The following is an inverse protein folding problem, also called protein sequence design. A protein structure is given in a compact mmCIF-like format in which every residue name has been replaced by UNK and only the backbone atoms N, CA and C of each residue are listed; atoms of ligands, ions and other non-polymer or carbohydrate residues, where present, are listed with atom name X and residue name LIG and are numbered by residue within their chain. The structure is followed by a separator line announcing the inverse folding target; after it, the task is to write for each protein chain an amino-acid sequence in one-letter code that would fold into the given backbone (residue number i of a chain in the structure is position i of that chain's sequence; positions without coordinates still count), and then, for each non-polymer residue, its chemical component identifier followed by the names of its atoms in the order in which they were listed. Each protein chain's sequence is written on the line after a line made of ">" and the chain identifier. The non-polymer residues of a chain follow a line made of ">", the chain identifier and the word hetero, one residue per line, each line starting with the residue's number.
data_IF_196704064484
#
_entry.id   IF_196704064484
#
_cell.length_a   1.000
_cell.length_b   1.000
_cell.length_c   1.000
_cell.angle_alpha   90.00
_cell.angle_beta   90.00
_cell.angle_gamma   90.00
#
_symmetry.space_group_name_H-M   'P 1'
#
loop_
_entity.id
_entity.type
_entity.pdbx_description
1 polymer ?
#
# COMPACT_ATOMS: atom_id res chain seq x y z
N UNK A 1 10.10 17.06 -1.31
CA UNK A 1 9.87 18.28 -0.06
C UNK A 1 9.25 17.98 1.41
N UNK A 2 10.15 18.49 2.03
CA UNK A 2 9.51 18.56 3.90
C UNK A 2 9.73 19.98 3.89
N UNK A 3 8.74 19.93 5.33
CA UNK A 3 8.12 21.20 5.71
C UNK A 3 7.93 21.03 7.26
N UNK A 4 7.96 22.27 8.02
CA UNK A 4 7.50 21.91 9.42
C UNK A 4 6.42 22.91 9.60
N UNK A 5 5.38 22.49 10.44
CA UNK A 5 4.39 23.17 11.03
C UNK A 5 4.73 23.96 11.93
N UNK A 6 3.87 25.50 12.05
CA UNK A 6 4.73 26.26 13.22
C UNK A 6 5.54 27.16 12.69
N UNK A 7 6.25 27.13 11.54
CA UNK A 7 6.91 28.39 11.11
C UNK A 7 6.92 28.60 9.28
N UNK A 8 5.15 28.58 8.98
CA UNK A 8 4.86 29.07 7.82
C UNK A 8 5.26 30.32 7.25
N UNK A 9 5.26 31.29 8.22
CA UNK A 9 5.42 32.54 8.07
C UNK A 9 7.06 33.03 7.54
N UNK A 10 7.98 31.80 7.26
CA UNK A 10 9.29 31.97 6.81
C UNK A 10 9.64 31.53 5.72
N UNK A 11 7.87 30.72 4.89
CA UNK A 11 8.51 30.24 3.80
C UNK A 11 7.64 31.18 2.55
N UNK A 12 8.24 32.04 1.62
CA UNK A 12 7.61 33.08 1.19
C UNK A 12 8.01 32.40 -0.05
N UNK A 13 7.99 31.01 -0.90
CA UNK A 13 7.70 30.95 -2.24
C UNK A 13 6.49 30.22 -2.37
N UNK A 14 5.73 31.17 -3.35
CA UNK A 14 4.60 30.98 -4.06
C UNK A 14 3.65 29.83 -4.04
N UNK A 15 4.39 28.45 -4.30
CA UNK A 15 3.40 27.26 -3.96
C UNK A 15 3.17 26.39 -2.98
N UNK A 16 3.90 27.08 -1.90
CA UNK A 16 3.76 26.43 -0.68
C UNK A 16 3.12 27.50 0.18
N UNK A 17 2.33 28.51 -0.35
CA UNK A 17 1.74 29.25 0.82
C UNK A 17 0.36 28.90 0.35
N UNK A 18 -0.26 28.80 -0.80
CA UNK A 18 -1.66 28.51 -1.30
C UNK A 18 -2.05 27.22 -0.46
N UNK A 19 -1.17 25.98 -0.37
CA UNK A 19 -1.16 25.17 0.19
C UNK A 19 -1.39 24.61 1.55
N UNK A 20 -0.49 25.94 1.92
CA UNK A 20 -0.40 25.90 3.49
C UNK A 20 -1.81 26.71 4.06
N UNK A 21 -2.57 27.34 3.28
CA UNK A 21 -3.48 28.15 3.87
C UNK A 21 -5.23 26.70 3.84
N UNK A 22 -5.34 26.18 2.96
CA UNK A 22 -5.60 24.68 2.92
C UNK A 22 -5.51 23.52 3.86
N UNK A 23 -4.37 23.83 4.50
CA UNK A 23 -4.03 22.81 5.89
C UNK A 23 -5.57 23.73 6.90
N UNK A 24 -5.65 22.80 7.76
CA UNK A 24 -6.16 22.59 9.11
C UNK A 24 -5.73 22.93 9.91
N UNK A 25 -5.88 23.97 11.12
CA UNK A 25 -5.45 25.29 11.83
C UNK A 25 -4.38 24.32 12.67
N UNK A 26 -4.64 23.60 13.31
CA UNK A 26 -4.49 22.85 14.05
C UNK A 26 -2.92 22.38 13.70
N UNK A 27 -3.46 21.67 12.63
CA UNK A 27 -2.01 21.62 11.72
C UNK A 27 -0.88 22.22 11.30
N UNK A 28 -1.68 23.35 10.47
CA UNK A 28 -0.54 24.53 9.95
C UNK A 28 0.49 25.16 10.97
N UNK A 29 -0.31 25.02 12.59
CA UNK A 29 0.29 25.71 13.46
C UNK A 29 1.63 24.95 14.99
N UNK A 30 1.12 23.57 14.39
CA UNK A 30 1.94 22.49 15.16
C UNK A 30 3.03 22.72 15.08
N UNK A 31 4.39 22.89 16.05
CA UNK A 31 5.65 22.36 15.40
C UNK A 31 6.38 20.70 15.53
N UNK A 32 4.83 20.28 15.84
CA UNK A 32 5.15 18.59 16.16
C UNK A 32 4.95 17.61 14.53
N UNK A 33 4.08 18.62 13.80
CA UNK A 33 3.92 18.54 12.20
C UNK A 33 4.85 18.69 11.39
N UNK A 34 5.08 17.56 10.48
CA UNK A 34 5.73 17.75 9.54
C UNK A 34 4.96 17.33 7.84
N UNK A 35 5.13 18.06 6.95
CA UNK A 35 4.72 17.51 5.74
C UNK A 35 5.65 17.18 4.73
N UNK A 36 5.01 15.99 3.59
CA UNK A 36 6.16 16.06 3.11
C UNK A 36 5.23 15.52 1.53
N UNK A 37 6.08 15.58 0.17
CA UNK A 37 5.52 15.52 -0.79
C UNK A 37 6.77 15.41 -1.74
N UNK A 38 6.16 14.28 -2.82
CA UNK A 38 6.96 14.14 -4.24
C UNK A 38 6.58 15.03 -5.30
N UNK A 39 5.93 15.90 -4.86
CA UNK A 39 5.07 17.30 -5.83
C UNK A 39 4.27 18.15 -5.40
N UNK A 40 4.67 19.26 -6.26
CA UNK A 40 4.53 20.88 -5.63
C UNK A 40 2.95 20.57 -5.75
N UNK A 41 2.15 19.85 -6.78
CA UNK A 41 0.70 19.96 -6.59
C UNK A 41 0.16 18.78 -5.86
N UNK A 42 0.68 18.31 -5.06
CA UNK A 42 0.60 17.43 -4.09
C UNK A 42 0.25 15.93 -4.73
N UNK A 43 -0.42 14.56 -3.78
CA UNK A 43 -0.99 14.78 -2.54
C UNK A 43 0.43 15.41 -1.61
N UNK A 44 0.11 15.89 -0.37
CA UNK A 44 1.02 16.33 0.70
C UNK A 44 0.58 15.27 1.85
N UNK A 45 1.48 14.08 2.79
CA UNK A 45 1.56 13.07 3.69
C UNK A 45 1.81 14.62 4.94
N UNK A 46 0.76 13.96 6.20
CA UNK A 46 0.64 14.76 7.00
C UNK A 46 1.54 13.62 8.23
N UNK A 47 2.74 14.06 8.51
CA UNK A 47 3.30 13.04 9.06
C UNK A 47 3.44 13.99 11.03
N UNK A 48 2.73 13.47 11.78
CA UNK A 48 2.66 13.15 13.19
C UNK A 48 2.87 12.21 14.67
N UNK A 49 2.75 13.07 15.54
CA UNK A 49 2.82 11.60 16.33
C UNK A 49 1.43 11.00 16.24
N UNK A 50 1.80 9.22 16.96
CA UNK A 50 0.30 8.54 16.49
C UNK A 50 -0.53 8.99 17.75
N UNK A 51 -1.61 9.05 17.23
CA UNK A 51 -2.99 9.14 18.52
C UNK A 51 -2.53 7.80 19.93
N UNK A 52 -3.17 9.32 20.70
CA UNK A 52 -2.85 8.26 21.79
C UNK A 52 -3.77 8.57 22.93
N UNK A 53 -4.52 7.31 23.03
CA UNK A 53 -5.49 7.41 24.52
C UNK A 53 -4.62 7.04 25.74
N UNK A 54 -4.74 8.17 26.63
CA UNK A 54 -4.06 8.18 27.85
C UNK A 54 -4.98 7.09 28.90
N UNK A 55 -3.85 6.03 29.34
CA UNK A 55 -4.40 4.74 29.96
C UNK A 55 -5.47 5.81 31.39
N UNK A 56 -6.19 4.65 32.09
CA UNK A 56 -6.86 5.35 33.31
C UNK A 56 -5.93 5.43 34.28
N UNK A 57 -5.10 5.15 34.51
CA UNK A 57 -3.71 5.06 35.84
C UNK A 57 -2.70 6.30 35.32
N UNK A 58 -3.23 6.64 34.49
CA UNK A 58 -1.90 7.42 33.82
C UNK A 58 -1.78 8.70 34.10
N UNK A 59 -0.95 9.04 35.26
CA UNK A 59 -0.47 10.59 35.66
C UNK A 59 -0.25 11.33 35.20
N UNK A 60 1.04 11.19 34.44
CA UNK A 60 2.06 11.90 33.48
C UNK A 60 1.84 11.16 32.04
N UNK A 61 1.82 11.75 30.81
CA UNK A 61 1.75 11.43 29.45
C UNK A 61 3.57 11.22 29.35
N UNK A 62 3.64 9.90 29.18
CA UNK A 62 4.98 9.23 28.92
C UNK A 62 5.55 10.33 27.50
N UNK A 63 6.55 10.61 27.34
CA UNK A 63 7.93 11.11 26.78
C UNK A 63 6.93 10.62 25.31
N UNK A 64 6.75 12.06 24.14
CA UNK A 64 6.47 11.11 22.47
C UNK A 64 7.95 10.30 21.91
N UNK A 65 7.29 9.63 20.96
CA UNK A 65 8.14 8.93 20.90
C UNK A 65 8.75 9.92 20.00
N UNK A 66 10.43 9.47 19.20
CA UNK A 66 11.43 10.12 18.51
C UNK A 66 10.63 10.41 17.17
N UNK A 67 10.12 9.18 16.46
CA UNK A 67 9.51 8.96 15.07
C UNK A 67 7.84 9.68 14.98
N UNK A 68 7.58 9.94 13.85
CA UNK A 68 6.54 10.34 13.40
C UNK A 68 5.66 9.42 12.12
N UNK A 69 4.73 9.29 12.38
CA UNK A 69 3.90 8.39 11.75
C UNK A 69 2.80 9.14 10.82
N UNK A 70 2.35 8.35 9.33
CA UNK A 70 1.46 9.31 8.65
C UNK A 70 0.41 9.29 9.57
N UNK A 71 0.04 10.44 9.88
CA UNK A 71 -1.64 10.98 10.14
C UNK A 71 -2.78 11.62 9.03
N UNK A 72 -2.23 11.81 8.22
CA UNK A 72 -3.30 12.35 6.79
C UNK A 72 -2.56 12.65 6.02
N UNK A 73 -3.55 12.58 4.57
CA UNK A 73 -3.01 13.36 3.62
C UNK A 73 -4.06 14.06 3.26
N UNK A 74 -3.76 15.44 2.65
CA UNK A 74 -4.39 16.65 2.18
C UNK A 74 -3.78 16.75 0.65
N UNK A 75 -4.80 16.68 -0.28
CA UNK A 75 -4.20 17.08 -1.98
C UNK A 75 -4.34 18.80 -1.98
N UNK A 76 -4.39 19.16 -3.37
CA UNK A 76 -3.95 20.24 -3.73
C UNK A 76 -5.66 21.05 -3.68
N UNK A 77 -6.47 20.62 -3.20
CA UNK A 77 -8.24 21.39 -3.15
C UNK A 77 -8.26 21.20 -1.60
N UNK A 78 -7.16 20.67 -0.82
CA UNK A 78 -7.55 20.30 0.90
C UNK A 78 -9.09 19.26 0.67
N UNK A 79 -8.92 18.56 0.25
CA UNK A 79 -9.08 17.39 0.34
C UNK A 79 -8.73 16.45 1.09
N UNK A 80 -8.61 16.07 2.37
CA UNK A 80 -8.33 15.22 3.29
C UNK A 80 -8.59 13.75 3.67
N UNK A 81 -7.73 12.77 3.95
CA UNK A 81 -7.79 11.45 4.33
C UNK A 81 -6.99 11.78 6.21
N UNK A 82 -7.77 11.27 6.89
CA UNK A 82 -6.69 11.07 8.60
C UNK A 82 -7.03 9.42 9.11
N UNK A 83 -5.81 9.25 9.46
CA UNK A 83 -5.46 7.81 9.35
C UNK A 83 -5.24 7.89 10.92
N UNK A 84 -6.42 6.66 11.26
CA UNK A 84 -6.67 6.26 12.88
C UNK A 84 -5.84 5.12 13.56
N UNK A 85 -4.88 5.29 14.95
CA UNK A 85 -4.69 3.97 14.88
C UNK A 85 -4.97 3.35 16.27
N UNK A 86 -4.90 2.44 16.56
CA UNK A 86 -5.84 1.74 18.17
C UNK A 86 -4.08 2.32 18.82
N UNK A 87 -4.46 2.12 20.18
CA UNK A 87 -3.60 3.02 21.09
C UNK A 87 -2.20 2.41 21.09
N UNK A 88 -2.15 0.65 21.11
CA UNK A 88 -0.66 0.12 20.56
C UNK A 88 -0.34 -0.18 19.31
N UNK A 89 -0.86 0.53 18.41
CA UNK A 89 -0.79 -0.57 16.79
C UNK A 89 0.13 1.13 16.25
N UNK A 90 1.16 0.57 15.39
CA UNK A 90 2.05 1.28 14.13
C UNK A 90 1.40 1.77 12.99
N UNK A 91 0.12 0.64 12.78
CA UNK A 91 -0.76 0.47 11.62
C UNK A 91 -2.22 1.17 11.74
N UNK A 92 -2.47 2.00 10.90
CA UNK A 92 -4.02 2.49 10.91
C UNK A 92 -4.97 1.28 10.82
N UNK A 93 -5.76 1.38 11.63
CA UNK A 93 -7.14 0.78 11.54
C UNK A 93 -8.01 0.87 10.78
N UNK A 94 -8.56 2.62 10.61
CA UNK A 94 -9.60 3.15 10.09
C UNK A 94 -8.89 4.75 9.28
N UNK A 95 -10.12 4.86 8.73
CA UNK A 95 -9.52 6.25 7.77
C UNK A 95 -10.80 6.97 7.94
N UNK A 96 -10.71 8.52 7.86
CA UNK A 96 -11.93 9.00 7.80
C UNK A 96 -11.37 10.26 6.50
N UNK A 97 -12.16 10.43 5.28
CA UNK A 97 -11.93 11.35 4.91
C UNK A 97 -12.71 12.46 4.73
N UNK A 98 -12.30 13.99 3.87
CA UNK A 98 -13.31 15.14 4.33
C UNK A 98 -14.62 15.55 4.05
N UNK A 99 -15.40 14.12 3.61
CA UNK A 99 -16.16 14.37 3.36
C UNK A 99 -17.27 13.77 4.55
N UNK A 100 -16.53 13.30 5.62
CA UNK A 100 -16.65 12.70 7.53
C UNK A 100 -17.15 11.08 7.12
N UNK A 101 -16.92 10.20 5.31
CA UNK A 101 -17.20 8.89 5.63
C UNK A 101 -15.75 8.03 6.33
N UNK A 102 -16.14 7.51 7.15
CA UNK A 102 -15.16 6.26 7.80
C UNK A 102 -15.13 5.16 7.24
N UNK A 103 -13.64 4.20 7.10
CA UNK A 103 -13.56 3.46 6.44
C UNK A 103 -13.20 2.28 7.73
N UNK A 104 -13.41 1.08 7.82
CA UNK A 104 -12.57 0.50 8.49
C UNK A 104 -11.47 -0.74 7.50
N UNK A 105 -10.21 -0.77 8.14
CA UNK A 105 -9.29 -1.60 7.81
C UNK A 105 -9.24 -2.64 8.32
N UNK A 106 -9.94 -3.77 7.49
CA UNK A 106 -9.70 -4.70 8.78
C UNK A 106 -8.10 -5.44 8.30
N UNK A 107 -7.22 -5.45 9.14
CA UNK A 107 -5.72 -6.52 9.14
C UNK A 107 -5.12 -7.54 9.34
N UNK A 108 -4.71 -8.39 8.92
CA UNK A 108 -4.30 -9.72 8.99
C UNK A 108 -3.00 -9.93 9.39
N UNK A 109 -2.60 -11.04 10.38
CA UNK A 109 -1.03 -10.87 10.69
C UNK A 109 -1.04 -12.55 9.67
N UNK A 110 0.32 -12.74 9.15
CA UNK A 110 0.91 -13.91 8.54
C UNK A 110 0.67 -15.16 9.47
N UNK A 111 0.29 -15.27 10.96
CA UNK A 111 -0.35 -16.67 11.25
C UNK A 111 -1.64 -16.53 11.55
N UNK A 112 -2.33 -15.30 11.58
CA UNK A 112 -4.01 -15.55 11.38
C UNK A 112 -4.46 -16.11 9.39
N UNK A 113 -3.70 -15.66 8.73
CA UNK A 113 -3.80 -16.03 7.43
C UNK A 113 -3.07 -17.39 7.30
N UNK A 114 -2.20 -17.88 7.81
CA UNK A 114 -1.88 -19.10 7.59
C UNK A 114 -2.68 -20.22 8.50
N UNK A 115 -3.35 -19.87 9.58
CA UNK A 115 -4.19 -20.58 10.40
C UNK A 115 -5.67 -20.55 9.47
N UNK A 116 -6.18 -19.37 8.97
CA UNK A 116 -7.39 -19.83 8.15
C UNK A 116 -7.04 -20.37 6.90
N UNK A 117 -5.66 -20.58 6.02
CA UNK A 117 -5.48 -21.77 5.10
C UNK A 117 -5.65 -22.88 5.78
N UNK A 118 -4.84 -23.34 6.97
CA UNK A 118 -4.84 -24.87 7.47
C UNK A 118 -6.36 -25.31 7.82
N UNK A 119 -7.48 -24.39 8.38
CA UNK A 119 -8.70 -24.39 8.66
C UNK A 119 -9.55 -24.94 7.44
N UNK A 120 -9.40 -24.08 6.14
CA UNK A 120 -9.86 -24.11 4.94
C UNK A 120 -9.41 -25.48 4.20
N UNK A 121 -8.29 -26.09 4.29
CA UNK A 121 -7.91 -27.17 3.68
C UNK A 121 -8.00 -28.62 4.89
N UNK A 122 -8.65 -27.86 5.86
CA UNK A 122 -9.01 -29.02 6.88
C UNK A 122 -10.64 -29.25 6.33
N UNK A 123 -11.37 -28.49 5.98
CA UNK A 123 -12.77 -28.50 5.84
C UNK A 123 -13.11 -29.35 4.53
N UNK A 124 -11.93 -28.74 3.46
CA UNK A 124 -12.42 -29.26 2.20
C UNK A 124 -11.67 -30.61 2.04
N UNK A 125 -10.87 -31.45 3.08
CA UNK A 125 -10.49 -32.63 3.48
C UNK A 125 -11.42 -33.78 3.77
N UNK A 126 -12.92 -32.74 4.67
CA UNK A 126 -14.17 -33.79 5.08
C UNK A 126 -14.66 -33.72 3.65
N UNK A 127 -14.71 -33.44 2.94
CA UNK A 127 -15.65 -33.18 1.63
C UNK A 127 -15.58 -34.50 1.10
N UNK A 128 -16.36 -35.70 0.40
CA UNK A 128 -16.25 -36.91 -0.08
C UNK A 128 -16.48 -36.56 -1.71
N UNK A 129 -15.41 -36.08 -2.17
CA UNK A 129 -15.63 -36.21 -3.63
C UNK A 129 -14.04 -35.73 -4.67
N UNK A 130 -13.56 -36.68 -5.45
CA UNK A 130 -12.79 -36.13 -5.85
C UNK A 130 -11.35 -36.34 -6.06
N UNK A 131 -10.66 -37.45 -7.32
CA UNK A 131 -9.34 -37.50 -7.12
C UNK A 131 -8.13 -36.44 -7.01
N UNK A 132 -7.64 -36.92 -6.06
CA UNK A 132 -6.10 -35.75 -5.43
C UNK A 132 -5.08 -35.79 -6.25
N UNK A 133 -5.17 -34.31 -6.69
CA UNK A 133 -4.26 -33.89 -7.77
C UNK A 133 -2.96 -33.91 -6.34
N UNK A 134 -2.18 -34.70 -6.40
CA UNK A 134 -1.01 -34.31 -4.95
C UNK A 134 -0.44 -32.97 -5.76
N UNK A 135 -0.63 -32.03 -5.41
CA UNK A 135 0.07 -31.12 -5.55
C UNK A 135 1.03 -30.70 -4.15
N UNK A 136 2.35 -30.76 -4.82
CA UNK A 136 3.73 -30.35 -3.45
C UNK A 136 2.88 -29.27 -2.72
N UNK A 137 2.71 -29.80 -1.21
CA UNK A 137 2.38 -28.80 0.07
C UNK A 137 3.13 -28.22 0.36
N UNK A 138 3.30 -27.11 -0.13
CA UNK A 138 4.07 -25.82 0.52
C UNK A 138 3.04 -25.29 1.60
N UNK A 139 3.85 -25.19 2.82
CA UNK A 139 3.29 -24.92 4.05
C UNK A 139 2.92 -24.13 3.86
N UNK A 140 1.83 -23.13 4.24
CA UNK A 140 1.51 -21.55 4.59
C UNK A 140 2.46 -21.43 6.20
N UNK A 141 3.59 -20.43 5.76
CA UNK A 141 4.08 -20.25 6.87
C UNK A 141 3.94 -19.10 7.79
N UNK A 142 3.96 -19.46 9.02
CA UNK A 142 3.15 -18.09 10.40
C UNK A 142 4.03 -17.22 10.39
N UNK A 143 4.99 -17.38 10.33
CA UNK A 143 5.66 -15.73 9.92
C UNK A 143 6.52 -15.62 8.59
N UNK A 144 6.43 -14.41 7.98
CA UNK A 144 7.52 -14.35 6.88
C UNK A 144 8.67 -14.54 7.16
N UNK A 145 9.65 -14.24 6.30
CA UNK A 145 10.78 -14.49 6.38
C UNK A 145 11.54 -12.73 6.30
N UNK A 146 13.09 -12.41 7.35
CA UNK A 146 13.13 -11.28 7.56
C UNK A 146 13.20 -10.68 6.55
N UNK A 147 12.73 -9.45 6.76
CA UNK A 147 12.79 -7.94 5.97
C UNK A 147 13.05 -7.39 4.36
N UNK A 148 12.86 -6.49 3.37
CA UNK A 148 13.68 -6.39 2.78
C UNK A 148 14.59 -5.39 3.35
N UNK A 149 15.43 -4.53 2.42
CA UNK A 149 16.64 -3.52 2.75
C UNK A 149 15.97 -2.33 3.14
N UNK A 150 14.33 -2.15 3.08
CA UNK A 150 13.52 -0.93 3.71
C UNK A 150 13.22 -1.17 5.64
N UNK A 151 13.72 -1.98 5.84
CA UNK A 151 13.22 -3.47 7.58
C UNK A 151 12.49 -4.08 7.43
N UNK A 152 12.05 -4.40 8.61
CA UNK A 152 11.37 -5.88 9.12
C UNK A 152 10.16 -5.80 8.07
N UNK A 153 9.77 -6.85 7.88
CA UNK A 153 8.43 -7.00 7.30
C UNK A 153 7.63 -7.78 8.81
N UNK A 154 6.74 -7.31 9.05
CA UNK A 154 6.02 -7.67 10.29
C UNK A 154 4.44 -8.31 9.80
N UNK A 155 4.50 -8.74 8.50
CA UNK A 155 3.64 -9.66 7.77
C UNK A 155 2.43 -9.29 8.36
N UNK A 156 1.81 -8.08 8.78
CA UNK A 156 0.84 -7.59 8.92
C UNK A 156 0.29 -7.20 7.27
N UNK A 157 -1.15 -7.34 6.95
CA UNK A 157 -1.61 -7.23 5.55
C UNK A 157 -3.17 -6.65 5.18
N UNK A 158 -3.25 -5.84 4.82
CA UNK A 158 -4.89 -5.42 4.13
C UNK A 158 -5.33 -6.15 3.87
N UNK A 159 -6.42 -6.78 4.83
CA UNK A 159 -7.85 -8.19 3.94
C UNK A 159 -8.67 -7.44 3.07
N UNK A 160 -9.43 -6.44 4.27
CA UNK A 160 -11.03 -5.52 3.95
C UNK A 160 -10.52 -4.24 3.96
N UNK A 161 -11.08 -3.23 3.00
CA UNK A 161 -11.71 -1.76 3.33
C UNK A 161 -13.01 -1.87 3.13
N UNK A 162 -13.53 -1.37 4.71
CA UNK A 162 -15.06 -1.69 4.95
C UNK A 162 -15.83 -0.08 4.95
N UNK A 163 -16.61 0.48 4.26
CA UNK A 163 -17.38 1.51 4.81
C UNK A 163 -18.54 1.55 6.11
N UNK A 164 -17.63 2.27 7.15
CA UNK A 164 -18.29 1.80 8.09
C UNK A 164 -19.53 2.93 8.76
N UNK A 165 -19.09 4.17 8.02
CA UNK A 165 -20.16 5.05 8.33
C UNK A 165 -19.84 6.49 6.81
N UNK A 166 -21.06 6.83 6.48
CA UNK A 166 -21.43 7.44 5.66
C UNK A 166 -22.40 8.87 5.89
N UNK A 167 -22.02 9.87 6.47
CA UNK A 167 -22.96 10.99 6.79
C UNK A 167 -24.20 11.24 5.71
N UNK A 168 -24.19 10.75 4.71
CA UNK A 168 -25.46 10.68 3.41
C UNK A 168 -26.32 9.17 4.45
N UNK A 169 -25.65 8.49 4.32
CA UNK A 169 -26.56 7.53 4.54
C UNK A 169 -26.46 6.91 6.18
N UNK A 170 -26.50 7.66 7.43
CA UNK A 170 -26.07 7.10 8.40
C UNK A 170 -26.45 5.93 8.79
N UNK A 171 -27.78 5.66 8.88
CA UNK A 171 -28.60 4.55 9.10
C UNK A 171 -27.93 3.12 8.27
N UNK A 172 -27.61 3.19 6.87
CA UNK A 172 -27.21 2.01 6.25
C UNK A 172 -25.68 1.43 7.06
N UNK A 173 -26.10 -0.44 7.17
CA UNK A 173 -24.98 -1.20 7.57
C UNK A 173 -24.19 -1.57 6.12
N UNK A 174 -22.75 -1.54 6.12
CA UNK A 174 -22.57 -2.06 4.74
C UNK A 174 -22.24 -3.95 5.29
N UNK A 175 -22.94 -4.20 4.32
CA UNK A 175 -23.11 -6.04 4.03
C UNK A 175 -22.13 -6.81 3.21
N UNK A 176 -21.33 -5.52 2.83
CA UNK A 176 -19.71 -6.54 1.92
C UNK A 176 -18.79 -5.56 1.91
N UNK A 177 -17.80 -5.72 1.92
CA UNK A 177 -16.28 -4.92 1.82
C UNK A 177 -16.68 -4.34 0.69
N UNK A 178 -15.76 -2.87 0.33
CA UNK A 178 -15.20 -2.13 -0.65
C UNK A 178 -14.16 -2.67 -1.79
N UNK A 179 -13.67 -3.42 -0.90
CA UNK A 179 -12.61 -3.81 -1.52
C UNK A 179 -12.19 -5.47 -0.83
N UNK A 180 -11.50 -6.45 -1.09
CA UNK A 180 -10.90 -7.14 -0.39
C UNK A 180 -9.56 -7.80 -1.24
N UNK A 181 -8.56 -7.97 -0.01
CA UNK A 181 -7.28 -8.61 -0.74
C UNK A 181 -7.04 -9.72 -0.06
N UNK A 182 -6.31 -10.71 -0.98
CA UNK A 182 -5.77 -12.02 -0.94
C UNK A 182 -4.32 -12.03 -1.20
N UNK A 183 -3.61 -12.87 -0.43
CA UNK A 183 -2.15 -12.85 -0.35
C UNK A 183 -1.61 -14.48 -0.76
N UNK A 184 -0.45 -14.79 -0.97
CA UNK A 184 0.08 -15.76 -1.66
C UNK A 184 0.78 -16.32 0.12
N UNK A 185 1.40 -17.43 -0.04
CA UNK A 185 2.00 -17.86 1.09
C UNK A 185 3.05 -16.90 1.77
N UNK A 186 3.46 -16.42 0.95
CA UNK A 186 4.88 -15.10 0.79
C UNK A 186 4.64 -14.04 1.78
N UNK A 187 3.12 -14.08 1.54
CA UNK A 187 2.75 -12.42 1.85
C UNK A 187 2.49 -11.38 0.84
N UNK A 188 2.68 -12.34 -0.45
CA UNK A 188 2.43 -11.24 -1.94
C UNK A 188 0.98 -10.17 -1.70
N UNK A 189 0.89 -9.74 -2.98
CA UNK A 189 -0.60 -9.39 -2.97
C UNK A 189 -0.73 -10.15 -3.97
N UNK A 190 -2.01 -11.17 -4.23
CA UNK A 190 -2.52 -12.34 -4.72
C UNK A 190 -3.54 -11.85 -5.55
N UNK A 191 -4.74 -11.10 -4.94
CA UNK A 191 -5.72 -10.73 -5.89
C UNK A 191 -6.55 -9.70 -5.46
N UNK A 192 -7.23 -9.29 -6.11
CA UNK A 192 -8.12 -7.67 -5.38
C UNK A 192 -9.16 -8.35 -5.74
N UNK A 193 -10.62 -8.39 -5.05
CA UNK A 193 -11.85 -8.17 -5.28
C UNK A 193 -12.76 -6.53 -4.72
N UNK A 194 -13.93 -6.83 -5.54
CA UNK A 194 -14.51 -5.29 -5.83
C UNK A 194 -15.60 -5.84 -4.62
N UNK A 195 -16.31 -5.00 -4.61
CA UNK A 195 -17.59 -5.07 -3.73
C UNK A 195 -18.98 -6.02 -4.12
N UNK A 196 -19.33 -6.24 -5.27
CA UNK A 196 -19.94 -7.40 -5.77
C UNK A 196 -19.00 -9.09 -5.53
N UNK A 197 -17.51 -9.04 -4.82
CA UNK A 197 -17.00 -10.29 -4.80
C UNK A 197 -16.38 -10.43 -6.32
N UNK A 198 -16.31 -9.66 -7.25
CA UNK A 198 -15.68 -10.03 -8.24
C UNK A 198 -14.00 -10.19 -8.46
N UNK A 199 -13.20 -10.71 -8.79
CA UNK A 199 -11.60 -10.47 -8.27
C UNK A 199 -11.41 -9.70 -9.79
N UNK A 200 -11.05 -8.19 -9.85
CA UNK A 200 -10.66 -6.99 -10.24
C UNK A 200 -9.71 -7.38 -10.59
N UNK A 201 -8.80 -7.77 -10.21
CA UNK A 201 -6.74 -7.87 -10.48
C UNK A 201 -6.61 -8.78 -9.73
N UNK A 202 -5.54 -9.86 -10.54
CA UNK A 202 -4.56 -10.61 -9.97
C UNK A 202 -3.37 -10.43 -10.64
N UNK A 203 -2.28 -11.42 -9.63
CA UNK A 203 -1.14 -11.04 -9.53
C UNK A 203 -0.15 -12.45 -9.39
N UNK A 204 0.83 -12.69 -10.62
CA UNK A 204 1.26 -14.01 -10.41
C UNK A 204 3.07 -13.84 -10.16
N UNK A 205 3.35 -14.45 -9.44
CA UNK A 205 4.82 -14.18 -8.54
C UNK A 205 5.67 -15.43 -9.29
N UNK A 206 7.11 -15.08 -9.34
CA UNK A 206 8.02 -15.97 -9.69
C UNK A 206 8.48 -17.08 -8.57
N UNK A 207 8.30 -18.75 -8.93
CA UNK A 207 8.76 -19.17 -7.61
C UNK A 207 9.43 -19.81 -7.13
N UNK A 208 10.70 -19.06 -7.58
CA UNK A 208 12.08 -19.27 -7.23
C UNK A 208 12.90 -18.10 -6.32
N UNK A 209 12.05 -16.70 -7.06
CA UNK A 209 12.77 -15.63 -6.56
C UNK A 209 11.23 -14.56 -5.87
N UNK A 210 11.39 -14.58 -4.90
CA UNK A 210 9.82 -14.09 -3.70
C UNK A 210 9.97 -12.69 -4.46
N UNK A 211 8.69 -11.86 -4.32
CA UNK A 211 8.42 -10.67 -4.31
C UNK A 211 8.45 -10.25 -6.04
N UNK A 212 9.14 -11.05 -6.87
CA UNK A 212 9.07 -10.81 -8.18
C UNK A 212 7.69 -10.88 -8.92
N UNK A 213 7.37 -10.18 -9.11
CA UNK A 213 5.60 -10.28 -10.19
C UNK A 213 5.93 -10.52 -11.40
N UNK A 214 5.92 -12.00 -11.89
CA UNK A 214 5.94 -12.04 -13.30
C UNK A 214 4.97 -11.77 -14.17
N UNK A 215 3.43 -11.93 -13.87
CA UNK A 215 2.24 -11.23 -14.17
C UNK A 215 1.27 -10.75 -13.79
N UNK A 216 0.46 -9.69 -13.88
CA UNK A 216 -0.52 -9.21 -13.72
C UNK A 216 -2.47 -9.35 -14.38
N UNK A 217 -3.27 -9.20 -14.47
CA UNK A 217 -4.25 -8.85 -14.83
C UNK A 217 -5.37 -8.22 -14.43
N UNK A 218 -6.32 -7.64 -15.32
CA UNK A 218 -7.64 -6.72 -14.63
C UNK A 218 -8.51 -7.77 -15.46
N UNK A 219 -9.68 -7.58 -14.40
CA UNK A 219 -11.15 -8.43 -14.81
C UNK A 219 -11.12 -7.73 -16.83
N UNK A 220 -11.77 -8.69 -17.20
CA UNK A 220 -11.91 -8.88 -18.26
C UNK A 220 -10.73 -8.54 -19.56
N UNK A 221 -9.32 -8.79 -19.32
CA UNK A 221 -8.37 -8.29 -19.95
C UNK A 221 -7.41 -9.33 -20.04
N UNK A 222 -6.76 -9.97 -21.31
CA UNK A 222 -5.46 -10.71 -20.74
C UNK A 222 -4.39 -10.20 -19.85
N UNK A 223 -3.87 -10.89 -19.42
CA UNK A 223 -2.48 -11.11 -18.79
C UNK A 223 -1.58 -10.51 -19.02
N UNK A 224 -0.74 -9.51 -18.53
CA UNK A 224 0.45 -9.12 -19.11
C UNK A 224 1.51 -9.84 -18.13
N UNK A 225 2.79 -9.83 -18.68
CA UNK A 225 3.79 -10.75 -18.24
C UNK A 225 5.25 -10.09 -18.15
N UNK A 226 6.09 -10.18 -17.48
CA UNK A 226 7.06 -9.62 -17.25
C UNK A 226 8.18 -10.74 -17.19
N UNK A 227 9.24 -10.67 -17.90
CA UNK A 227 10.83 -11.00 -17.55
C UNK A 227 11.76 -10.32 -17.29
N UNK A 228 12.56 -10.74 -16.25
CA UNK A 228 13.42 -10.67 -15.42
C UNK A 228 14.94 -11.09 -16.00
N UNK A 229 15.95 -9.81 -15.89
CA UNK A 229 17.83 -10.87 -16.17
C UNK A 229 18.03 -10.98 -14.25
N UNK A 230 19.07 -12.16 -14.54
CA UNK A 230 19.65 -12.46 -12.80
C UNK A 230 19.82 -11.50 -11.82
N UNK A 231 19.87 -10.35 -12.02
CA UNK A 231 20.17 -9.22 -11.02
C UNK A 231 18.52 -8.84 -10.28
N UNK A 232 17.43 -9.32 -11.50
CA UNK A 232 16.08 -8.93 -10.78
C UNK A 232 15.49 -7.32 -11.26
N UNK A 233 16.02 -7.33 -12.14
CA UNK A 233 15.45 -6.01 -13.25
C UNK A 233 15.16 -6.80 -14.69
N UNK A 234 13.60 -5.95 -14.43
CA UNK A 234 12.48 -6.30 -15.65
C UNK A 234 13.32 -5.96 -16.95
N UNK A 235 13.72 -7.13 -18.04
CA UNK A 235 14.42 -7.07 -19.51
C UNK A 235 12.76 -7.20 -20.43
N UNK A 236 11.76 -7.64 -20.31
CA UNK A 236 10.98 -7.87 -20.84
C UNK A 236 9.70 -7.33 -20.19
N UNK A 237 8.39 -6.43 -20.78
CA UNK A 237 7.11 -6.35 -20.46
C UNK A 237 6.13 -6.69 -21.87
N UNK A 238 5.48 -8.02 -21.78
CA UNK A 238 4.56 -7.93 -22.94
C UNK A 238 3.20 -8.15 -22.24
N UNK A 239 2.45 -7.33 -23.34
CA UNK A 239 0.92 -6.19 -23.31
C UNK A 239 0.11 -7.07 -24.42
N UNK A 240 -0.78 -7.93 -24.41
CA UNK A 240 -1.51 -8.44 -25.30
C UNK A 240 -2.49 -7.50 -26.31
N UNK A 241 -2.83 -6.65 -25.47
CA UNK A 241 -3.47 -5.53 -25.98
C UNK A 241 -2.80 -3.83 -25.87
N UNK A 242 -1.39 -4.15 -26.17
CA UNK A 242 -0.73 -2.80 -25.80
C UNK A 242 0.83 -2.86 -26.68
N UNK A 243 1.34 -2.05 -25.76
CA UNK A 243 2.47 -2.19 -27.00
C UNK A 243 3.21 -3.09 -25.55
N UNK A 244 4.52 -3.68 -25.88
CA UNK A 244 4.94 -4.83 -25.24
C UNK A 244 6.84 -3.93 -25.44
N UNK A 245 7.44 -3.89 -24.42
CA UNK A 245 8.56 -3.43 -23.76
C UNK A 245 10.00 -4.02 -23.32
N UNK A 246 10.91 -3.64 -24.57
CA UNK A 246 12.00 -4.25 -23.96
C UNK A 246 13.28 -3.44 -23.48
N UNK A 247 14.00 -3.25 -22.21
CA UNK A 247 14.39 -2.84 -21.30
C UNK A 247 16.08 -3.28 -21.11
N UNK A 248 16.93 -2.07 -21.95
CA UNK A 248 18.11 -3.05 -21.99
C UNK A 248 19.16 -1.79 -20.87
N UNK A 249 19.70 -2.65 -19.68
CA UNK A 249 20.02 -1.90 -19.11
C UNK A 249 21.70 -1.14 -18.84
N UNK A 250 22.42 -0.24 -19.13
CA UNK A 250 23.58 0.23 -19.69
C UNK A 250 23.78 0.95 -18.30
N UNK A 251 25.31 1.54 -18.42
CA UNK A 251 26.21 1.80 -16.53
C UNK A 251 25.08 2.88 -16.26
N UNK A 252 24.56 3.92 -17.49
CA UNK A 252 24.80 5.38 -17.18
C UNK A 252 22.65 5.79 -17.30
N UNK A 253 22.41 4.61 -18.12
CA UNK A 253 21.21 4.84 -19.09
C UNK A 253 20.44 3.27 -18.61
N UNK A 254 19.05 3.42 -19.42
CA UNK A 254 17.81 2.77 -19.30
C UNK A 254 17.71 3.22 -21.13
N UNK A 255 17.87 1.89 -21.85
CA UNK A 255 17.06 1.91 -23.05
C UNK A 255 15.80 1.25 -23.04
N UNK A 256 14.67 1.70 -23.90
CA UNK A 256 13.25 0.90 -24.08
C UNK A 256 13.01 1.36 -25.08
N UNK A 257 12.47 -0.16 -25.67
CA UNK A 257 12.08 -0.06 -27.04
C UNK A 257 10.81 -1.07 -26.51
N UNK A 258 10.02 -0.35 -27.79
CA UNK A 258 8.52 -0.86 -28.14
C UNK A 258 8.61 -1.33 -28.97
N UNK A 259 7.16 -2.29 -28.93
CA UNK A 259 6.85 -3.27 -30.10
C UNK A 259 7.26 -2.44 -31.42
N UNK A 260 6.26 -1.74 -31.84
CA UNK A 260 6.80 -0.56 -32.78
C UNK A 260 8.58 0.01 -33.42
N UNK A 261 9.64 -0.62 -32.26
CA UNK A 261 10.65 -0.31 -32.71
C UNK A 261 11.19 1.25 -32.08
N UNK A 262 10.66 2.04 -31.57
CA UNK A 262 10.27 3.01 -31.04
C UNK A 262 11.35 3.18 -29.84
N UNK A 263 12.25 3.69 -29.64
CA UNK A 263 13.48 4.18 -28.68
C UNK A 263 13.78 5.40 -27.54
N UNK A 264 13.25 4.93 -25.95
CA UNK A 264 13.40 6.15 -25.70
C UNK A 264 15.13 5.87 -24.68
N UNK A 265 15.37 6.65 -24.21
CA UNK A 265 16.83 6.36 -23.24
C UNK A 265 16.40 7.04 -22.05
N UNK A 266 16.44 6.89 -21.15
CA UNK A 266 16.53 7.57 -19.69
C UNK A 266 18.07 7.43 -18.95
N UNK A 267 18.64 8.41 -18.93
CA UNK A 267 19.81 8.69 -18.46
C UNK A 267 19.70 8.13 -16.60
N UNK A 268 20.19 7.62 -16.09
CA UNK A 268 20.61 7.73 -14.35
C UNK A 268 21.94 8.39 -13.79
N UNK A 269 21.59 9.38 -12.95
CA UNK A 269 22.88 9.87 -12.19
C UNK A 269 22.76 9.05 -10.67
N UNK A 270 24.44 8.31 -10.59
CA UNK A 270 24.79 8.00 -9.17
C UNK A 270 24.28 6.57 -9.37
N UNK A 271 24.02 6.17 -7.83
CA UNK A 271 23.65 4.28 -7.66
C UNK A 271 22.07 4.73 -7.60
N UNK A 272 21.54 4.39 -8.88
CA UNK A 272 19.73 4.24 -9.03
C UNK A 272 18.77 5.13 -9.14
N UNK A 273 19.79 6.50 -9.29
CA UNK A 273 18.88 7.76 -9.62
C UNK A 273 18.50 8.14 -10.91
N UNK A 274 17.23 8.33 -11.35
CA UNK A 274 16.56 8.66 -12.70
C UNK A 274 17.25 10.42 -12.36
N UNK A 275 17.45 10.67 -13.82
CA UNK A 275 17.89 12.53 -14.09
C UNK A 275 16.71 13.13 -13.96
#
# INVERSE_FOLDING_TARGET
>A
WLARGGVAEQHSSQPLSALWQVLPEDVRLSPHVYLATNSLQGPWWILSWPERVPGADEVLPPEPPAYRVLTGVVDGFGRTLTFHRAAKGDVAGAVTDGAGRRFHLALTTQAQRAEAFRKQRATSLSSPAGPRSASSSSAFPDTLPAGTEYGADNGIRLEAVWLTHDPAYPDEQPTAPLARYTYTASGELRAVYDRSGTQVRGFTYDAEHAGRMVAHHYAGRPESRYRYDDTGRVTEQVNPEGLDYRFEYGQDRVTITDSLNRREVLYTEGEGGLK
#
